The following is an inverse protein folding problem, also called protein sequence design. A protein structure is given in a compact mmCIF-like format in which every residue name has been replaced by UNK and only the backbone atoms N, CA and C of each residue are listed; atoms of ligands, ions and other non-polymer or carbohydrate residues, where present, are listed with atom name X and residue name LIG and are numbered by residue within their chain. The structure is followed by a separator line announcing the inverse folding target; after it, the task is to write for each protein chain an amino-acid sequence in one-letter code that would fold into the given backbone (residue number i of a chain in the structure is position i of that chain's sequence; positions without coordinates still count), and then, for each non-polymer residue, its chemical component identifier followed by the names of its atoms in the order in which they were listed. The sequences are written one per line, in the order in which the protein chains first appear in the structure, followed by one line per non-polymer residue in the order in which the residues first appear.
data_IF_575491936785
#
_entry.id   IF_575491936785
#
_cell.length_a   1.000
_cell.length_b   1.000
_cell.length_c   1.000
_cell.angle_alpha   90.00
_cell.angle_beta   90.00
_cell.angle_gamma   90.00
#
_symmetry.space_group_name_H-M   'P 1'
#
loop_
_entity.id
_entity.type
_entity.pdbx_description
1 polymer ?
#
# COMPACT_ATOMS: atom_id res chain seq x y z
N UNK A 1 27.18 23.07 5.23
CA UNK A 1 26.18 22.50 4.84
C UNK A 1 25.76 20.99 4.62
N UNK A 2 24.62 20.20 5.04
CA UNK A 2 24.85 18.50 4.98
C UNK A 2 23.69 18.59 3.75
N UNK A 3 23.88 17.42 3.19
CA UNK A 3 22.95 17.15 2.02
C UNK A 3 23.07 15.54 1.54
N UNK A 4 22.00 15.11 1.28
CA UNK A 4 22.05 13.55 0.89
C UNK A 4 21.37 13.27 -0.47
N UNK A 5 22.79 12.86 -0.68
CA UNK A 5 22.09 12.30 -2.81
C UNK A 5 21.87 10.92 -2.79
N UNK A 6 21.30 10.45 -3.35
CA UNK A 6 20.69 8.98 -4.18
C UNK A 6 21.76 8.72 -4.87
N UNK A 7 22.54 7.29 -5.33
CA UNK A 7 23.77 7.15 -5.96
C UNK A 7 23.63 5.88 -6.12
N UNK A 8 22.67 5.96 -8.20
CA UNK A 8 22.36 4.66 -8.68
C UNK A 8 23.55 3.81 -9.43
N UNK A 9 23.96 2.83 -9.38
CA UNK A 9 24.99 2.23 -10.07
C UNK A 9 25.93 1.31 -8.97
N UNK A 10 25.80 1.96 -7.65
CA UNK A 10 26.81 1.28 -6.54
C UNK A 10 26.12 -0.01 -6.26
N UNK A 11 27.40 -1.42 -6.63
CA UNK A 11 26.90 -2.90 -6.27
C UNK A 11 28.02 -3.50 -5.45
N UNK A 12 28.88 -2.96 -4.78
CA UNK A 12 29.82 -3.42 -4.35
C UNK A 12 30.58 -2.57 -3.47
N UNK A 13 31.35 -3.21 -2.33
CA UNK A 13 32.09 -2.11 -1.36
C UNK A 13 33.21 -1.68 -2.14
N UNK A 14 33.78 -2.01 -3.33
CA UNK A 14 34.70 -1.42 -3.79
C UNK A 14 33.82 -0.09 -4.67
N UNK A 15 32.81 -0.68 -5.78
CA UNK A 15 31.88 0.97 -6.05
C UNK A 15 31.80 1.78 -4.74
N UNK A 16 30.88 1.82 -3.47
CA UNK A 16 31.30 2.57 -2.64
C UNK A 16 32.65 3.46 -2.01
N UNK A 17 33.81 2.76 -2.23
CA UNK A 17 35.02 3.28 -1.58
C UNK A 17 35.29 4.26 -2.99
N UNK A 18 35.02 3.86 -4.37
CA UNK A 18 35.10 5.12 -5.83
C UNK A 18 34.17 6.11 -5.31
N UNK A 19 33.44 6.17 -5.21
CA UNK A 19 32.40 7.32 -4.99
C UNK A 19 32.30 8.20 -4.11
N UNK A 20 33.17 7.50 -2.80
CA UNK A 20 33.52 8.35 -1.54
C UNK A 20 34.57 9.32 -1.54
N UNK A 21 35.73 8.58 -2.67
CA UNK A 21 36.80 9.19 -2.82
C UNK A 21 36.30 9.86 -4.08
N UNK A 22 35.75 10.32 -4.97
CA UNK A 22 35.23 10.88 -6.28
C UNK A 22 34.70 12.04 -5.80
N UNK A 23 33.52 12.23 -4.59
CA UNK A 23 33.16 12.95 -4.23
C UNK A 23 33.74 14.44 -2.66
N UNK A 24 35.39 13.03 -2.54
CA UNK A 24 36.05 14.28 -1.22
C UNK A 24 37.09 14.60 -1.92
N UNK A 25 37.01 14.47 -3.41
CA UNK A 25 38.32 15.03 -4.52
C UNK A 25 37.50 16.58 -4.51
N UNK A 26 36.10 16.59 -4.65
CA UNK A 26 35.68 17.88 -4.74
C UNK A 26 36.25 19.23 -3.68
N UNK A 27 37.07 19.45 -4.32
CA UNK A 27 36.69 21.45 -3.44
C UNK A 27 35.52 21.88 -2.81
N UNK A 28 35.62 22.43 -1.45
CA UNK A 28 34.75 22.65 -1.15
C UNK A 28 33.74 21.78 -0.29
N UNK A 29 34.44 20.87 -0.69
CA UNK A 29 33.50 19.36 0.13
C UNK A 29 34.03 19.12 1.59
N UNK A 30 33.74 18.76 2.69
CA UNK A 30 34.12 18.54 4.10
C UNK A 30 33.53 16.74 4.05
N UNK A 31 33.27 16.16 4.22
CA UNK A 31 33.44 14.98 4.34
C UNK A 31 31.79 14.65 3.48
N UNK A 32 32.40 13.20 3.33
CA UNK A 32 31.33 12.48 2.76
C UNK A 32 31.11 11.02 3.41
N UNK A 33 30.23 10.51 3.26
CA UNK A 33 29.67 9.23 3.84
C UNK A 33 28.55 8.78 3.24
N UNK A 34 29.31 7.42 2.48
CA UNK A 34 28.50 6.81 1.41
C UNK A 34 27.17 5.02 1.85
N UNK A 35 26.74 5.18 2.25
CA UNK A 35 25.82 3.95 2.54
C UNK A 35 25.61 3.16 1.27
N UNK A 36 26.10 1.92 1.17
CA UNK A 36 25.80 1.15 0.07
C UNK A 36 24.52 0.25 0.10
N UNK A 37 24.36 -0.62 1.24
CA UNK A 37 22.89 -0.96 1.49
C UNK A 37 21.51 -0.05 1.09
N UNK A 38 21.23 1.33 0.96
CA UNK A 38 20.43 2.61 0.95
C UNK A 38 21.02 3.30 -0.43
N UNK A 39 22.11 2.73 -1.32
CA UNK A 39 22.21 3.30 -2.25
C UNK A 39 22.49 5.25 -1.88
N UNK A 40 22.75 5.67 -0.95
CA UNK A 40 22.76 6.69 -0.07
C UNK A 40 24.00 7.72 -0.30
N UNK A 41 24.75 8.84 -0.62
CA UNK A 41 25.89 9.37 0.04
C UNK A 41 25.37 10.75 0.58
N UNK A 42 25.88 11.07 1.59
CA UNK A 42 25.60 11.96 2.86
C UNK A 42 26.64 13.06 2.33
N UNK A 43 26.77 14.30 1.80
CA UNK A 43 28.20 15.06 1.38
C UNK A 43 27.81 15.95 2.14
N UNK A 44 28.97 16.74 2.98
CA UNK A 44 28.86 17.57 4.10
C UNK A 44 30.27 18.81 3.09
N UNK A 45 29.08 20.10 2.70
CA UNK A 45 29.94 21.24 1.76
C UNK A 45 30.07 21.99 2.72
N UNK A 46 31.18 23.12 2.56
CA UNK A 46 31.50 24.46 3.14
C UNK A 46 30.41 25.57 2.43
N UNK A 47 30.29 25.44 1.11
CA UNK A 47 30.05 25.81 -0.22
C UNK A 47 28.70 25.04 -0.72
N UNK A 48 27.77 25.44 -1.52
CA UNK A 48 26.75 24.79 -1.96
C UNK A 48 27.30 24.38 -3.55
N UNK A 49 27.41 23.25 -3.64
CA UNK A 49 27.93 22.57 -4.97
C UNK A 49 26.68 22.42 -5.96
N UNK A 50 26.96 22.21 -6.97
CA UNK A 50 25.70 22.08 -7.51
C UNK A 50 25.99 20.82 -8.42
N UNK A 51 24.16 20.05 -7.92
CA UNK A 51 24.42 18.42 -8.46
C UNK A 51 25.05 18.13 -9.76
N UNK A 52 25.31 19.15 -10.65
CA UNK A 52 25.51 18.85 -12.45
C UNK A 52 27.05 18.78 -11.73
N UNK A 53 27.85 19.70 -10.95
CA UNK A 53 29.06 19.24 -10.60
C UNK A 53 29.58 17.98 -9.94
N UNK A 54 28.93 18.05 -8.90
CA UNK A 54 29.15 16.32 -7.92
C UNK A 54 28.92 15.33 -9.65
N UNK A 55 27.70 15.38 -10.24
CA UNK A 55 27.67 14.36 -11.12
C UNK A 55 28.92 13.87 -12.55
N UNK A 56 29.50 15.54 -12.56
CA UNK A 56 30.87 15.39 -13.26
C UNK A 56 31.93 14.58 -12.21
N UNK A 57 32.47 14.38 -11.25
CA UNK A 57 33.18 13.92 -10.54
C UNK A 57 33.26 12.33 -10.59
N UNK A 58 31.98 11.79 -10.93
CA UNK A 58 31.26 10.48 -11.09
C UNK A 58 31.96 9.54 -11.97
N UNK A 59 32.59 8.65 -12.69
CA UNK A 59 32.35 7.77 -13.80
C UNK A 59 30.82 7.88 -14.47
N UNK A 60 30.71 7.84 -15.36
CA UNK A 60 29.64 8.21 -16.51
C UNK A 60 28.62 6.22 -15.86
N UNK A 61 28.99 5.03 -15.11
CA UNK A 61 28.08 4.02 -14.71
C UNK A 61 27.13 4.39 -13.49
N UNK A 62 27.69 5.79 -13.01
CA UNK A 62 26.78 6.22 -11.44
C UNK A 62 26.01 7.35 -12.17
N UNK A 63 24.51 7.80 -10.96
CA UNK A 63 24.10 8.97 -11.39
C UNK A 63 23.16 9.12 -10.31
N UNK A 64 23.81 10.61 -9.85
CA UNK A 64 23.85 11.13 -8.71
C UNK A 64 22.43 11.71 -8.51
N UNK A 65 21.56 11.65 -7.58
CA UNK A 65 19.96 12.51 -7.85
C UNK A 65 19.93 12.77 -5.88
N UNK A 66 19.19 14.26 -6.03
CA UNK A 66 19.35 15.23 -4.45
C UNK A 66 18.04 14.60 -3.96
N UNK A 67 18.03 13.59 -2.48
CA UNK A 67 17.48 13.57 -2.31
C UNK A 67 16.64 14.79 -1.23
N UNK A 68 15.36 14.80 -2.11
CA UNK A 68 14.83 16.55 -1.44
C UNK A 68 14.10 15.99 -0.18
N UNK A 69 15.01 16.41 1.13
CA UNK A 69 14.68 16.77 2.25
C UNK A 69 13.01 17.68 2.29
N UNK A 70 12.15 17.10 2.01
CA UNK A 70 11.02 18.38 2.11
C UNK A 70 11.24 19.26 3.59
N UNK A 71 11.84 20.57 3.39
CA UNK A 71 11.52 21.66 4.09
C UNK A 71 10.42 22.67 3.71
N UNK A 72 9.06 22.44 4.41
CA UNK A 72 8.09 23.44 3.94
C UNK A 72 8.30 24.92 3.66
N UNK A 73 9.19 25.41 3.32
CA UNK A 73 9.53 26.88 2.90
C UNK A 73 10.67 27.17 2.20
N UNK A 74 9.85 28.06 0.95
CA UNK A 74 10.54 29.20 -0.46
C UNK A 74 10.73 27.83 -1.62
N UNK A 75 9.45 28.59 -1.86
CA UNK A 75 9.14 28.50 -3.81
C UNK A 75 9.94 29.79 -4.25
N UNK A 76 10.98 29.31 -5.74
CA UNK A 76 11.23 30.02 -6.73
C UNK A 76 11.87 29.39 -8.21
N UNK A 77 11.29 28.59 -8.58
CA UNK A 77 11.15 28.64 -10.70
C UNK A 77 12.24 27.59 -11.24
N UNK A 78 11.46 26.64 -11.44
CA UNK A 78 11.81 26.45 -12.77
C UNK A 78 12.84 25.65 -13.52
N UNK A 79 12.55 24.82 -13.60
CA UNK A 79 13.35 23.89 -14.69
C UNK A 79 12.96 22.57 -14.84
N UNK A 80 12.07 22.32 -16.32
CA UNK A 80 11.86 20.85 -16.70
C UNK A 80 12.57 19.14 -15.71
N UNK A 81 11.42 18.93 -14.98
CA UNK A 81 11.85 17.75 -14.90
C UNK A 81 10.40 16.63 -15.55
N UNK A 82 10.62 15.78 -16.37
CA UNK A 82 9.87 14.67 -15.99
C UNK A 82 8.89 14.27 -15.08
N UNK A 83 7.98 14.78 -15.18
CA UNK A 83 6.64 14.18 -13.72
C UNK A 83 6.95 13.16 -13.73
N UNK A 84 7.53 12.17 -13.13
CA UNK A 84 6.58 11.01 -12.25
C UNK A 84 5.22 11.65 -12.03
N UNK A 85 4.61 11.21 -11.99
CA UNK A 85 3.35 11.39 -12.12
C UNK A 85 2.82 11.07 -10.61
N UNK A 86 2.99 11.33 -9.72
CA UNK A 86 2.24 11.23 -8.64
C UNK A 86 1.01 10.92 -8.45
N UNK A 87 0.73 9.65 -9.61
CA UNK A 87 -0.45 8.99 -9.87
C UNK A 87 -1.23 9.35 -8.71
N UNK A 88 -2.30 10.38 -9.11
CA UNK A 88 -3.78 10.78 -8.02
C UNK A 88 -4.26 9.27 -7.49
N UNK A 89 -4.66 9.81 -6.61
CA UNK A 89 -5.31 8.47 -5.33
C UNK A 89 -5.97 8.31 -6.29
N UNK A 90 -6.71 8.64 -6.98
CA UNK A 90 -8.10 7.73 -8.37
C UNK A 90 -7.53 6.71 -9.02
N UNK A 91 -6.48 6.87 -9.80
CA UNK A 91 -5.39 5.93 -10.31
C UNK A 91 -4.95 4.78 -9.55
N UNK A 92 -4.86 5.18 -8.24
CA UNK A 92 -4.24 3.74 -7.74
C UNK A 92 -5.69 3.27 -6.99
N UNK A 93 -6.61 3.99 -6.76
CA UNK A 93 -7.71 3.21 -7.16
C UNK A 93 -8.64 2.54 -8.12
N UNK A 94 -8.31 2.51 -9.08
CA UNK A 94 -8.86 2.03 -10.23
C UNK A 94 -9.27 0.87 -10.21
N UNK A 95 -8.03 -0.18 -10.10
CA UNK A 95 -8.47 -1.32 -10.04
C UNK A 95 -9.25 -2.34 -8.80
N UNK A 96 -9.33 -1.11 -8.06
CA UNK A 96 -10.39 -1.77 -6.86
C UNK A 96 -11.69 -1.35 -7.54
N UNK A 97 -12.07 -0.27 -7.74
CA UNK A 97 -13.33 0.53 -8.57
C UNK A 97 -13.62 -0.48 -9.78
N UNK A 98 -12.92 -1.33 -10.73
CA UNK A 98 -13.11 -2.14 -11.36
C UNK A 98 -13.38 -3.27 -10.67
N UNK A 99 -13.03 -3.66 -9.67
CA UNK A 99 -13.33 -5.35 -9.39
C UNK A 99 -14.65 -5.21 -8.74
N UNK A 100 -15.19 -3.76 -7.84
CA UNK A 100 -16.43 -3.77 -7.16
C UNK A 100 -17.49 -3.90 -8.67
N UNK A 101 -16.86 -2.97 -9.58
CA UNK A 101 -17.92 -2.58 -10.80
C UNK A 101 -18.10 -3.98 -11.29
N UNK A 102 -17.59 -4.96 -11.79
CA UNK A 102 -17.61 -5.92 -12.10
C UNK A 102 -18.38 -7.10 -11.07
N UNK A 103 -18.17 -7.26 -9.79
CA UNK A 103 -18.80 -7.56 -8.76
C UNK A 103 -20.48 -7.15 -9.10
N UNK A 104 -20.47 -6.15 -9.15
CA UNK A 104 -21.94 -5.16 -8.99
C UNK A 104 -22.39 -5.62 -9.84
N UNK A 105 -22.08 -5.82 -11.42
CA UNK A 105 -22.94 -6.13 -12.27
C UNK A 105 -22.90 -7.13 -12.53
N UNK A 106 -22.32 -8.05 -12.11
CA UNK A 106 -22.44 -9.65 -11.87
C UNK A 106 -23.55 -10.08 -11.00
N UNK A 107 -23.77 -9.49 -9.92
CA UNK A 107 -24.81 -9.81 -8.83
C UNK A 107 -26.13 -8.98 -9.39
N UNK A 108 -26.30 -7.80 -10.03
CA UNK A 108 -27.16 -7.27 -11.03
C UNK A 108 -28.03 -8.36 -11.53
N UNK A 109 -26.93 -8.96 -12.54
CA UNK A 109 -27.31 -9.68 -13.56
C UNK A 109 -27.77 -11.07 -12.78
N UNK A 110 -27.47 -11.44 -11.92
CA UNK A 110 -27.75 -12.84 -11.42
C UNK A 110 -29.33 -12.44 -10.98
N UNK A 111 -30.40 -11.34 -10.53
CA UNK A 111 -31.16 -11.22 -10.04
C UNK A 111 -32.12 -10.19 -10.85
N UNK A 112 -31.47 -10.18 -11.94
CA UNK A 112 -32.47 -9.12 -13.03
C UNK A 112 -33.87 -9.43 -13.75
N UNK A 113 -34.13 -11.31 -13.73
CA UNK A 113 -35.54 -11.01 -14.02
C UNK A 113 -35.94 -11.55 -12.50
N UNK A 114 -35.73 -11.59 -11.57
CA UNK A 114 -36.59 -12.11 -10.41
C UNK A 114 -35.71 -11.38 -8.89
N UNK A 115 -36.26 -9.62 -9.05
CA UNK A 115 -35.14 -8.86 -8.33
C UNK A 115 -35.63 -9.45 -6.99
N UNK A 116 -34.32 -9.32 -6.02
CA UNK A 116 -34.38 -9.35 -4.83
C UNK A 116 -33.24 -9.16 -4.01
N UNK A 117 -33.61 -7.77 -3.05
CA UNK A 117 -32.39 -7.24 -2.39
C UNK A 117 -31.47 -8.02 -1.49
N UNK A 118 -32.28 -9.22 -1.01
CA UNK A 118 -31.64 -9.96 0.00
C UNK A 118 -30.71 -10.80 -0.91
N UNK A 119 -30.94 -11.23 -1.90
CA UNK A 119 -30.51 -12.44 -2.87
C UNK A 119 -29.25 -11.74 -3.37
N UNK A 120 -29.59 -10.64 -3.85
CA UNK A 120 -28.67 -9.30 -4.45
C UNK A 120 -27.28 -9.32 -3.47
N UNK A 121 -27.38 -9.32 -2.16
CA UNK A 121 -26.64 -8.44 -0.90
C UNK A 121 -26.17 -9.49 -0.73
N UNK A 122 -26.65 -11.04 -0.49
CA UNK A 122 -25.88 -12.67 -0.46
C UNK A 122 -24.95 -12.64 -1.29
N UNK A 123 -25.35 -12.22 -2.49
CA UNK A 123 -24.13 -12.82 -3.61
C UNK A 123 -23.54 -11.79 -4.26
N UNK A 124 -23.72 -10.26 -3.72
CA UNK A 124 -22.62 -9.46 -3.35
C UNK A 124 -21.52 -9.28 -2.90
N UNK A 125 -22.09 -10.01 -1.38
CA UNK A 125 -21.17 -10.13 -0.41
C UNK A 125 -20.18 -11.32 -0.74
N UNK A 126 -20.89 -12.40 -0.94
CA UNK A 126 -20.29 -14.01 -1.74
C UNK A 126 -19.23 -13.49 -2.66
N UNK A 127 -19.50 -13.14 -3.60
CA UNK A 127 -18.26 -13.07 -5.02
C UNK A 127 -17.36 -11.63 -3.92
N UNK A 128 -17.52 -10.72 -3.65
CA UNK A 128 -16.96 -9.68 -2.54
C UNK A 128 -15.56 -10.85 -2.15
N UNK A 129 -15.95 -11.63 -0.87
CA UNK A 129 -15.20 -12.44 0.08
C UNK A 129 -14.38 -13.42 -1.14
N UNK A 130 -14.93 -13.65 -2.10
CA UNK A 130 -14.20 -14.92 -3.08
C UNK A 130 -12.92 -13.91 -3.80
N UNK A 131 -13.47 -12.94 -4.38
CA UNK A 131 -12.45 -12.34 -5.12
C UNK A 131 -11.48 -11.65 -3.79
N UNK A 132 -11.53 -11.01 -3.27
CA UNK A 132 -10.53 -10.35 -2.23
C UNK A 132 -9.54 -11.53 -1.21
N UNK A 133 -10.38 -12.52 -1.27
CA UNK A 133 -9.31 -13.77 -0.25
C UNK A 133 -8.40 -13.93 -1.45
N UNK A 134 -8.99 -14.24 -3.11
CA UNK A 134 -7.82 -14.89 -3.99
C UNK A 134 -6.98 -13.91 -3.76
N UNK A 135 -7.28 -12.55 -4.27
CA UNK A 135 -5.94 -11.55 -4.16
C UNK A 135 -5.27 -11.73 -3.09
N UNK A 136 -5.95 -12.16 -1.86
CA UNK A 136 -5.01 -12.35 -0.96
C UNK A 136 -4.14 -13.39 -0.65
N UNK A 137 -4.54 -14.59 -1.07
CA UNK A 137 -4.22 -15.71 -1.60
C UNK A 137 -2.77 -15.72 -3.11
N UNK A 138 -2.70 -14.74 -3.63
CA UNK A 138 -1.56 -14.56 -4.70
C UNK A 138 -0.39 -13.88 -3.63
N UNK A 139 -0.45 -13.59 -2.32
CA UNK A 139 0.66 -13.19 -1.72
C UNK A 139 0.49 -13.94 -0.06
N UNK A 140 0.44 -14.81 -0.33
CA UNK A 140 0.13 -15.67 1.45
C UNK A 140 1.49 -15.73 2.42
N UNK A 141 2.94 -14.45 1.80
CA UNK A 141 4.07 -14.28 2.31
C UNK A 141 3.96 -13.06 2.99
N UNK A 142 3.43 -12.32 1.83
CA UNK A 142 3.43 -10.69 2.25
C UNK A 142 2.21 -10.28 3.02
N UNK A 143 1.21 -11.16 2.47
CA UNK A 143 -0.66 -10.26 2.84
C UNK A 143 -0.14 -10.70 4.32
N UNK A 144 0.11 -11.99 5.90
CA UNK A 144 -0.12 -11.57 7.11
C UNK A 144 1.25 -10.36 7.64
N UNK A 145 1.93 -10.37 6.71
CA UNK A 145 3.26 -8.77 7.69
C UNK A 145 2.17 -7.85 7.43
N UNK A 146 1.63 -7.18 5.87
CA UNK A 146 0.81 -6.23 5.66
C UNK A 146 -0.19 -6.04 6.96
N UNK A 147 -1.09 -7.40 6.66
CA UNK A 147 -2.59 -7.30 7.68
C UNK A 147 -2.13 -7.18 8.99
N UNK A 148 -1.11 -7.25 9.41
CA UNK A 148 -0.93 -7.01 10.98
C UNK A 148 -0.63 -5.54 11.62
N UNK A 149 -0.49 -4.63 10.35
CA UNK A 149 -0.04 -3.69 10.45
C UNK A 149 -1.05 -2.28 10.96
N UNK A 150 -2.62 -3.18 10.35
CA UNK A 150 -3.64 -2.29 10.72
C UNK A 150 -4.85 -3.15 12.04
N UNK A 151 -5.01 -4.46 11.26
CA UNK A 151 -5.73 -5.57 12.19
C UNK A 151 -5.68 -6.06 13.51
N UNK A 152 -6.35 -5.55 14.69
CA UNK A 152 -5.79 -6.07 16.04
C UNK A 152 -5.70 -6.89 16.41
N UNK A 153 -6.68 -8.02 15.85
CA UNK A 153 -6.52 -9.33 16.34
C UNK A 153 -5.46 -9.94 15.21
N UNK A 154 -4.72 -9.43 14.37
CA UNK A 154 -3.75 -9.96 13.61
C UNK A 154 -2.43 -9.52 14.49
N UNK A 155 -2.34 -8.93 14.68
CA UNK A 155 -1.46 -8.06 15.36
C UNK A 155 -1.19 -8.81 16.63
N UNK A 156 -1.99 -9.30 17.40
CA UNK A 156 -1.82 -9.82 18.81
C UNK A 156 -1.69 -11.87 18.49
N UNK A 157 -2.40 -12.34 17.54
CA UNK A 157 -2.29 -13.72 16.79
C UNK A 157 -1.59 -13.47 15.73
N UNK A 158 -0.45 -13.40 15.17
CA UNK A 158 0.04 -13.39 13.83
C UNK A 158 -0.21 -14.83 13.16
N UNK A 159 -0.74 -16.26 13.71
CA UNK A 159 -1.42 -17.09 12.94
C UNK A 159 -2.87 -16.92 12.26
N UNK A 160 -3.71 -15.72 12.91
CA UNK A 160 -5.12 -15.71 12.66
C UNK A 160 -4.98 -15.04 11.23
N UNK A 161 -3.76 -13.86 10.69
CA UNK A 161 -3.15 -13.38 9.49
C UNK A 161 -3.23 -13.98 8.01
N UNK A 162 -2.65 -15.66 8.73
CA UNK A 162 -2.40 -16.59 7.60
C UNK A 162 -3.86 -17.50 7.69
N UNK A 163 -4.39 -17.67 8.51
CA UNK A 163 -5.59 -18.51 7.81
C UNK A 163 -6.73 -17.11 7.62
N UNK A 164 -6.60 -15.87 7.65
CA UNK A 164 -7.45 -14.74 7.21
C UNK A 164 -7.96 -15.07 5.65
N UNK A 165 -7.49 -15.05 5.08
CA UNK A 165 -7.78 -15.57 3.41
C UNK A 165 -8.70 -16.71 3.22
N UNK A 166 -8.51 -17.82 3.86
CA UNK A 166 -9.23 -18.91 4.12
C UNK A 166 -10.80 -18.85 4.54
N UNK A 167 -10.59 -17.63 6.11
CA UNK A 167 -11.64 -17.98 6.63
C UNK A 167 -13.12 -16.60 5.35
N UNK A 168 -11.89 -16.01 4.83
CA UNK A 168 -12.85 -14.74 3.81
C UNK A 168 -12.98 -16.09 2.48
N UNK A 169 -12.85 -16.78 2.05
CA UNK A 169 -12.84 -17.86 1.02
C UNK A 169 -14.03 -18.76 1.82
N UNK A 170 -14.15 -19.33 2.51
CA UNK A 170 -15.26 -19.94 3.94
C UNK A 170 -16.36 -19.09 3.71
N UNK A 171 -16.46 -17.65 3.93
CA UNK A 171 -17.61 -16.77 4.13
C UNK A 171 -17.93 -16.81 3.00
N UNK A 172 -17.71 -16.17 2.07
CA UNK A 172 -17.83 -16.42 0.63
C UNK A 172 -19.11 -17.22 0.08
N UNK A 173 -18.02 -18.68 -0.35
CA UNK A 173 -18.46 -19.58 -0.07
C UNK A 173 -20.31 -20.03 0.51
N UNK A 174 -20.18 -19.73 2.03
CA UNK A 174 -21.37 -19.63 2.70
C UNK A 174 -22.58 -18.63 2.03
N UNK A 175 -22.32 -17.55 1.78
CA UNK A 175 -23.14 -16.61 1.12
C UNK A 175 -23.47 -17.56 -0.26
N UNK A 176 -22.76 -17.74 -0.60
CA UNK A 176 -23.00 -18.10 -2.44
C UNK A 176 -23.65 -19.57 -2.56
N UNK A 177 -23.46 -20.30 -1.32
CA UNK A 177 -24.53 -21.18 -1.05
C UNK A 177 -25.64 -21.34 -0.26
N UNK A 178 -25.99 -20.50 0.08
CA UNK A 178 -27.26 -19.80 0.86
C UNK A 178 -27.21 -20.94 2.63
N UNK A 179 -25.77 -21.14 2.78
CA UNK A 179 -25.27 -22.35 3.58
C UNK A 179 -25.36 -21.20 4.84
N UNK A 180 -26.27 -21.75 6.16
CA UNK A 180 -25.73 -20.98 7.29
C UNK A 180 -25.32 -19.46 7.34
N UNK A 181 -26.44 -18.79 6.55
CA UNK A 181 -26.25 -17.38 6.64
C UNK A 181 -26.00 -16.63 7.91
N UNK A 182 -26.90 -16.88 8.87
CA UNK A 182 -27.25 -16.38 10.52
C UNK A 182 -25.69 -16.25 11.13
N UNK A 183 -25.02 -17.76 10.56
CA UNK A 183 -23.55 -17.41 11.14
C UNK A 183 -22.60 -16.53 10.51
N UNK A 184 -22.51 -17.08 8.82
CA UNK A 184 -21.83 -16.40 8.20
C UNK A 184 -22.12 -15.00 8.47
N UNK A 185 -23.32 -14.08 8.57
CA UNK A 185 -23.52 -12.40 9.04
C UNK A 185 -22.90 -12.21 10.41
N UNK A 186 -22.78 -13.24 11.85
CA UNK A 186 -22.62 -12.62 12.72
C UNK A 186 -21.07 -12.44 12.49
N UNK A 187 -20.31 -13.74 11.76
CA UNK A 187 -18.53 -14.01 12.03
C UNK A 187 -18.26 -12.80 11.19
N UNK A 188 -18.99 -12.35 9.57
CA UNK A 188 -18.41 -10.96 9.22
C UNK A 188 -18.44 -10.00 9.91
N UNK A 189 -19.66 -9.57 10.52
CA UNK A 189 -19.90 -8.52 11.79
C UNK A 189 -18.40 -8.44 12.59
N UNK A 190 -18.21 -9.59 13.56
CA UNK A 190 -17.43 -9.30 14.20
C UNK A 190 -15.69 -9.27 13.50
N UNK A 191 -15.46 -10.30 12.59
CA UNK A 191 -14.09 -9.93 11.78
C UNK A 191 -14.09 -8.73 10.76
N UNK A 192 -15.34 -8.28 10.30
CA UNK A 192 -14.76 -6.64 9.85
C UNK A 192 -14.68 -5.72 10.68
N UNK A 193 -15.55 -6.07 12.00
CA UNK A 193 -15.90 -4.76 13.11
C UNK A 193 -14.57 -5.02 13.87
N UNK A 194 -13.74 -5.91 13.93
CA UNK A 194 -12.11 -5.82 14.04
C UNK A 194 -11.27 -4.81 13.52
N UNK A 195 -11.39 -5.37 12.12
CA UNK A 195 -10.34 -4.82 11.25
C UNK A 195 -10.85 -3.45 10.82
N UNK A 196 -12.29 -3.13 11.00
CA UNK A 196 -12.30 -1.25 10.93
C UNK A 196 -12.05 -0.61 11.83
N UNK A 197 -12.13 -0.83 13.32
CA UNK A 197 -11.50 -0.34 14.76
C UNK A 197 -9.96 -0.33 14.12
N UNK A 198 -9.20 -1.45 13.77
CA UNK A 198 -7.83 -1.25 13.20
C UNK A 198 -7.73 -0.24 12.41
N UNK A 199 -8.36 -0.28 11.02
CA UNK A 199 -8.44 0.68 9.83
C UNK A 199 -8.32 2.33 10.70
N UNK A 200 -9.96 2.11 11.20
CA UNK A 200 -10.04 3.56 11.34
C UNK A 200 -8.89 4.53 12.56
N UNK A 201 -8.53 3.55 13.27
CA UNK A 201 -6.96 4.41 14.17
C UNK A 201 -5.95 4.34 13.70
N UNK A 202 -5.49 3.51 12.31
CA UNK A 202 -4.24 3.78 11.12
C UNK A 202 -4.32 5.01 10.55
N UNK A 203 -6.06 5.45 10.13
CA UNK A 203 -6.14 6.42 9.24
C UNK A 203 -6.25 7.63 10.47
N UNK A 204 -6.67 7.45 11.37
CA UNK A 204 -6.38 8.91 12.64
C UNK A 204 -5.62 9.11 12.92
N UNK A 205 -4.29 7.82 13.22
CA UNK A 205 -3.26 8.35 13.48
C UNK A 205 -2.40 8.81 13.03
N UNK A 206 -3.14 9.06 11.18
CA UNK A 206 -1.97 9.55 10.12
C UNK A 206 -0.35 9.56 10.20
N UNK A 207 0.08 8.53 10.93
CA UNK A 207 1.22 7.65 11.27
C UNK A 207 1.88 7.50 9.48
N UNK A 208 2.45 8.38 9.29
CA UNK A 208 3.29 7.99 8.08
C UNK A 208 4.51 7.33 8.31
N UNK A 209 4.17 5.87 8.07
CA UNK A 209 4.96 4.75 8.42
C UNK A 209 6.17 4.73 7.57
N UNK A 210 7.02 4.52 7.11
CA UNK A 210 8.27 4.32 5.89
C UNK A 210 8.05 3.11 5.46
N UNK A 211 8.40 2.86 4.04
CA UNK A 211 8.03 1.76 3.59
C UNK A 211 9.06 1.41 3.73
N UNK A 212 8.60 -0.45 4.27
CA UNK A 212 9.67 -1.11 4.66
C UNK A 212 8.92 -2.31 3.37
N UNK A 213 10.15 -2.74 2.56
CA UNK A 213 10.35 -3.83 1.22
C UNK A 213 8.70 -4.53 0.76
N UNK A 214 8.29 -3.87 -0.05
CA UNK A 214 7.34 -4.67 -1.25
C UNK A 214 7.26 -6.23 -1.28
N UNK A 215 5.98 -6.61 -0.79
CA UNK A 215 4.94 -7.39 -1.40
C UNK A 215 4.66 -7.06 -2.96
N UNK A 216 4.73 -7.79 -3.67
CA UNK A 216 4.50 -7.42 -5.31
C UNK A 216 2.95 -8.27 -5.47
N UNK A 217 1.99 -7.18 -5.51
CA UNK A 217 1.27 -7.00 -6.47
C UNK A 217 0.31 -5.94 -7.30
N UNK A 218 0.22 -5.18 -5.87
CA UNK A 218 -0.82 -4.22 -6.31
C UNK A 218 -0.44 -2.99 -5.19
N UNK A 219 0.51 -1.66 -5.28
CA UNK A 219 0.69 -1.00 -4.43
C UNK A 219 -0.58 0.01 -4.31
N UNK A 220 -1.65 -0.37 -3.49
CA UNK A 220 -2.53 0.38 -3.48
C UNK A 220 -2.76 1.09 -2.11
N UNK A 221 -3.12 2.39 -1.82
CA UNK A 221 -3.82 2.69 -0.43
C UNK A 221 -4.41 2.23 -0.13
N UNK A 222 -4.20 0.68 0.88
CA UNK A 222 -5.12 0.22 1.29
C UNK A 222 -6.34 0.21 2.25
N UNK A 223 -5.65 1.54 2.86
CA UNK A 223 -6.40 1.72 4.03
C UNK A 223 -7.45 2.59 4.04
N UNK A 224 -7.08 3.73 3.08
CA UNK A 224 -8.90 4.46 2.73
C UNK A 224 -9.88 3.58 2.31
N UNK A 225 -9.21 2.95 0.77
CA UNK A 225 -10.23 1.73 0.20
C UNK A 225 -10.62 0.88 1.21
N UNK A 226 -10.20 -0.29 1.95
CA UNK A 226 -10.41 -1.03 2.85
C UNK A 226 -11.62 -0.93 3.91
N UNK A 227 -11.50 0.75 4.31
CA UNK A 227 -12.34 1.31 5.32
C UNK A 227 -13.80 1.32 4.39
N UNK A 228 -13.97 1.67 3.56
CA UNK A 228 -15.66 1.83 2.57
C UNK A 228 -15.89 0.33 2.28
N UNK A 229 -14.85 -0.35 1.87
CA UNK A 229 -15.20 -1.79 1.98
C UNK A 229 -15.96 -2.82 2.71
N UNK A 230 -15.32 -2.80 3.65
CA UNK A 230 -15.80 -3.16 5.14
C UNK A 230 -16.71 -2.25 5.48
N UNK A 231 -17.32 -1.19 5.06
CA UNK A 231 -18.45 -0.18 5.44
C UNK A 231 -19.40 -0.73 5.26
N UNK A 232 -19.50 -1.14 3.52
CA UNK A 232 -20.41 -1.47 2.59
C UNK A 232 -20.77 -2.89 3.59
N UNK A 233 -19.90 -3.69 3.32
CA UNK A 233 -20.43 -4.85 3.94
C UNK A 233 -20.43 -5.06 5.24
N UNK A 234 -20.23 -4.46 6.40
CA UNK A 234 -20.97 -4.62 7.42
C UNK A 234 -22.42 -3.97 7.22
N UNK A 235 -22.59 -2.94 6.80
CA UNK A 235 -24.29 -2.17 6.35
C UNK A 235 -24.78 -3.66 5.78
N UNK A 236 -24.78 -4.06 4.84
CA UNK A 236 -25.40 -5.31 4.42
C UNK A 236 -25.64 -6.06 5.03
N UNK A 237 -24.55 -6.59 5.96
CA UNK A 237 -24.70 -7.74 6.78
C UNK A 237 -25.88 -7.17 8.03
N UNK A 238 -25.96 -6.27 8.82
CA UNK A 238 -26.79 -5.63 9.37
C UNK A 238 -28.25 -5.73 9.18
N UNK A 239 -28.20 -4.80 8.09
CA UNK A 239 -29.55 -4.29 7.15
C UNK A 239 -29.96 -6.13 6.86
N UNK A 240 -29.28 -7.30 6.47
CA UNK A 240 -29.66 -8.45 6.48
C UNK A 240 -30.14 -9.29 7.70
N UNK A 241 -29.25 -8.68 8.83
CA UNK A 241 -29.50 -9.21 10.23
C UNK A 241 -30.87 -8.82 10.74
N UNK A 242 -31.30 -7.70 10.47
CA UNK A 242 -32.47 -7.12 10.61
C UNK A 242 -33.67 -7.50 10.13
N UNK A 243 -33.21 -8.17 8.87
CA UNK A 243 -34.86 -8.36 7.71
C UNK A 243 -35.56 -7.14 7.66
N UNK A 244 -34.29 -5.96 6.98
CA UNK A 244 -35.21 -4.94 6.84
C UNK A 244 -35.55 -4.97 5.15
N UNK A 245 -34.98 -6.20 4.75
CA UNK A 245 -35.38 -6.33 3.23
C UNK A 245 -35.41 -7.62 2.58
#
# INVERSE_FOLDING_TARGET
MKHIYIIKGMTCGSCKASVEKSLRDIDDVSDVEVNLENQEATITMDKHIDIVELQKSLASKYTITQKEVKNVFTSTQSSTFEIEEEKSKLQQLKPLLLIIFYIATASILLHYKNWSWSAFMLDFMGLFYIVFSFFKMLDLKGFPESFRMYDPLAKRVPFYGKVYPFIETALGLMFLMRFEINIALKITLIVLGITTIGVTKTLLDKKSIQCACLGTALKLPMTEATFIENAIMIVMAILMLLNIF
#
